data_IF_368656379306
#
_entry.id   IF_368656379306
#
_cell.length_a   1.000
_cell.length_b   1.000
_cell.length_c   1.000
_cell.angle_alpha   90.00
_cell.angle_beta   90.00
_cell.angle_gamma   90.00
#
_symmetry.space_group_name_H-M   'P 1'
#
loop_
_entity.id
_entity.type
_entity.pdbx_description
1 polymer ?
#
# COMPACT_ATOMS: atom_id res chain seq x y z
N UNK A 1 11.34 17.96 -26.97
CA UNK A 1 9.99 18.37 -25.43
C UNK A 1 12.14 18.12 -24.21
N UNK A 2 12.99 18.59 -24.20
CA UNK A 2 13.71 18.11 -23.24
C UNK A 2 13.96 18.91 -22.20
N UNK A 3 12.94 19.80 -21.71
CA UNK A 3 13.05 20.57 -20.56
C UNK A 3 12.20 19.49 -19.73
N UNK A 4 10.60 19.02 -20.29
CA UNK A 4 9.99 17.96 -19.54
C UNK A 4 10.14 16.78 -18.64
N UNK A 5 11.21 15.99 -20.09
CA UNK A 5 11.79 15.10 -19.36
C UNK A 5 13.07 15.53 -18.82
N UNK A 6 13.80 16.82 -17.99
CA UNK A 6 14.55 16.95 -17.40
C UNK A 6 14.04 16.74 -16.26
N UNK A 7 13.08 17.93 -16.12
CA UNK A 7 11.84 18.30 -14.83
C UNK A 7 11.50 16.81 -14.46
N UNK A 8 11.44 15.65 -15.28
CA UNK A 8 10.74 14.15 -14.70
C UNK A 8 12.15 13.53 -13.96
N UNK A 9 13.41 13.60 -14.59
CA UNK A 9 14.29 12.57 -13.96
C UNK A 9 14.69 13.60 -12.91
N UNK A 10 14.99 15.19 -12.70
CA UNK A 10 15.15 15.80 -11.60
C UNK A 10 14.28 15.11 -10.43
N UNK A 11 12.79 14.94 -10.19
CA UNK A 11 12.03 14.36 -9.78
C UNK A 11 12.13 13.40 -9.29
N UNK A 12 12.53 12.19 -9.81
CA UNK A 12 12.67 11.08 -9.79
C UNK A 12 13.95 10.75 -9.13
N UNK A 13 14.77 11.41 -9.21
CA UNK A 13 16.20 11.40 -8.50
C UNK A 13 15.84 12.14 -7.23
N UNK A 14 15.72 13.08 -6.96
CA UNK A 14 14.88 13.32 -5.64
C UNK A 14 13.75 12.45 -4.68
N UNK A 15 12.87 11.94 -5.55
CA UNK A 15 12.39 11.01 -4.86
C UNK A 15 13.16 9.82 -3.98
N UNK A 16 14.08 9.20 -5.21
CA UNK A 16 14.74 8.21 -4.60
C UNK A 16 15.60 8.52 -3.87
N UNK A 17 16.11 9.85 -3.93
CA UNK A 17 17.18 9.77 -2.49
C UNK A 17 16.30 10.26 -1.13
N UNK A 18 15.30 10.75 -0.95
CA UNK A 18 14.09 11.27 -0.22
C UNK A 18 14.06 9.59 0.45
N UNK A 19 13.54 8.44 -0.42
CA UNK A 19 13.09 7.38 -0.30
C UNK A 19 14.40 6.81 0.45
N UNK A 20 15.75 6.33 0.00
CA UNK A 20 16.45 5.99 0.81
C UNK A 20 16.91 6.58 2.22
N UNK A 21 16.33 7.77 2.32
CA UNK A 21 16.72 8.93 3.72
C UNK A 21 15.51 8.29 4.75
N UNK A 22 14.60 8.13 4.13
CA UNK A 22 13.14 7.80 5.17
C UNK A 22 13.51 6.38 5.31
N UNK A 23 13.88 5.49 4.36
CA UNK A 23 14.38 3.75 4.66
C UNK A 23 15.43 3.16 5.36
N UNK A 24 16.56 4.45 5.75
CA UNK A 24 17.63 4.19 6.20
C UNK A 24 17.11 4.69 7.72
N UNK A 25 16.06 5.59 8.09
CA UNK A 25 15.78 5.87 9.41
C UNK A 25 16.39 7.79 9.36
N UNK A 26 17.23 7.74 8.78
CA UNK A 26 18.59 9.02 8.42
C UNK A 26 17.10 10.58 8.78
N UNK A 27 15.93 10.32 8.13
CA UNK A 27 14.61 11.39 7.59
C UNK A 27 13.45 10.60 8.18
N UNK A 28 12.40 11.70 9.11
CA UNK A 28 11.34 11.54 9.09
C UNK A 28 10.27 11.28 7.66
N UNK A 29 9.33 10.88 7.92
CA UNK A 29 8.55 10.88 6.90
C UNK A 29 7.84 12.62 6.09
N UNK A 30 7.53 13.11 7.86
CA UNK A 30 6.87 14.36 7.28
C UNK A 30 7.84 15.12 7.20
N UNK A 31 9.30 15.17 7.13
CA UNK A 31 10.47 15.80 6.88
C UNK A 31 10.42 15.73 5.94
N UNK A 32 11.00 14.89 5.19
CA UNK A 32 10.59 14.26 3.49
C UNK A 32 9.72 14.78 2.84
N UNK A 33 8.45 14.92 2.92
CA UNK A 33 7.54 15.70 2.19
C UNK A 33 7.34 16.98 2.42
N UNK A 34 8.14 17.52 3.61
CA UNK A 34 8.50 19.23 3.18
C UNK A 34 9.31 19.99 2.52
N UNK A 35 10.50 18.91 2.53
CA UNK A 35 11.88 19.08 1.70
C UNK A 35 11.37 18.80 0.59
N UNK A 36 10.26 17.61 0.19
CA UNK A 36 10.47 17.79 -1.56
C UNK A 36 9.28 19.02 -1.85
N UNK A 37 8.28 19.40 -1.10
CA UNK A 37 7.47 20.08 -1.62
C UNK A 37 8.11 22.45 -1.44
N UNK A 38 9.68 22.27 -0.76
CA UNK A 38 9.90 23.14 -0.66
C UNK A 38 10.53 23.72 -1.91
N UNK A 39 11.42 21.95 -2.27
CA UNK A 39 12.17 22.71 -3.40
C UNK A 39 11.56 22.02 -4.81
N UNK A 40 10.44 22.07 -5.12
CA UNK A 40 9.09 21.90 -5.75
C UNK A 40 8.62 23.06 -6.14
N UNK A 41 7.82 24.12 -4.97
CA UNK A 41 7.45 25.20 -5.03
C UNK A 41 8.44 26.06 -5.55
N UNK A 42 9.51 26.18 -5.32
CA UNK A 42 10.77 26.96 -6.17
C UNK A 42 10.20 26.74 -7.61
N UNK A 43 9.97 25.63 -8.09
CA UNK A 43 9.93 25.42 -9.51
C UNK A 43 8.78 25.50 -10.42
N UNK A 44 7.66 25.91 -9.09
CA UNK A 44 6.05 26.06 -9.78
C UNK A 44 5.29 25.05 -10.54
N UNK A 45 5.54 23.39 -10.27
CA UNK A 45 5.16 22.35 -11.44
C UNK A 45 4.00 21.91 -10.62
N UNK A 46 3.00 21.40 -11.22
CA UNK A 46 2.09 20.59 -11.45
C UNK A 46 2.53 19.36 -12.05
N UNK A 47 1.88 18.05 -11.16
CA UNK A 47 2.54 16.84 -11.70
C UNK A 47 0.88 16.39 -12.18
N UNK A 48 1.07 16.26 -13.91
CA UNK A 48 0.11 15.90 -15.09
C UNK A 48 0.86 14.57 -15.46
N UNK A 49 -0.51 13.55 -15.22
CA UNK A 49 -0.21 12.19 -15.37
C UNK A 49 -0.62 11.71 -17.02
N UNK A 50 0.28 10.73 -17.22
CA UNK A 50 -0.12 10.20 -19.15
C UNK A 50 -2.08 10.08 -19.10
N UNK A 51 -2.30 9.91 -18.11
CA UNK A 51 -4.03 9.36 -18.32
C UNK A 51 -4.65 10.68 -18.09
N UNK A 52 -3.95 11.93 -18.33
CA UNK A 52 -4.91 13.23 -17.56
C UNK A 52 -5.36 13.52 -16.80
N UNK A 53 -5.05 12.71 -15.39
CA UNK A 53 -5.57 12.96 -14.40
C UNK A 53 -4.27 14.24 -13.49
N UNK A 54 -4.75 15.10 -12.86
CA UNK A 54 -4.23 16.53 -12.81
C UNK A 54 -4.48 15.95 -10.59
N UNK A 55 -2.96 15.83 -10.09
CA UNK A 55 -2.91 15.48 -8.92
C UNK A 55 -1.86 17.09 -8.14
N UNK A 56 -2.33 17.24 -6.89
CA UNK A 56 -1.34 18.45 -6.71
C UNK A 56 -0.16 17.68 -6.23
N UNK A 57 1.48 18.64 -6.20
CA UNK A 57 2.60 17.78 -6.03
C UNK A 57 2.68 16.80 -4.64
N UNK A 58 1.98 17.44 -3.40
CA UNK A 58 2.16 17.17 -2.11
C UNK A 58 0.98 15.75 -2.46
N UNK A 59 -0.35 15.70 -3.30
CA UNK A 59 -0.49 13.99 -3.61
C UNK A 59 0.08 13.23 -3.93
N UNK A 60 0.97 13.55 -5.10
CA UNK A 60 1.87 12.92 -5.64
C UNK A 60 2.79 12.51 -5.17
N UNK A 61 3.49 13.35 -4.27
CA UNK A 61 5.12 13.17 -3.27
C UNK A 61 4.04 12.11 -2.04
N UNK A 62 3.35 11.97 -1.44
CA UNK A 62 2.77 11.56 -0.53
C UNK A 62 2.63 10.10 -1.19
N UNK A 63 1.82 10.16 -2.14
CA UNK A 63 1.36 8.51 -2.74
C UNK A 63 2.72 7.87 -3.29
N UNK A 64 4.10 8.15 -3.43
CA UNK A 64 5.47 7.56 -3.92
C UNK A 64 6.08 6.99 -2.56
N UNK A 65 6.15 8.65 -1.48
CA UNK A 65 6.82 8.11 -0.37
C UNK A 65 5.95 6.72 0.65
N UNK A 66 4.72 6.70 0.69
CA UNK A 66 3.84 5.89 1.79
C UNK A 66 3.85 4.48 0.44
N UNK A 67 4.30 4.63 -0.63
CA UNK A 67 3.94 3.37 -1.81
C UNK A 67 5.42 2.84 -1.19
N UNK A 68 6.34 3.15 -1.53
CA UNK A 68 7.73 3.06 -1.81
C UNK A 68 7.74 2.09 -0.07
N UNK A 69 7.52 2.93 0.72
CA UNK A 69 8.02 2.65 2.33
C UNK A 69 7.19 1.37 2.78
N UNK A 70 5.95 1.49 2.07
CA UNK A 70 5.12 -0.34 2.50
C UNK A 70 5.62 -1.05 1.44
N UNK A 71 6.13 -0.85 0.35
CA UNK A 71 6.98 -2.18 -0.25
C UNK A 71 8.28 -2.48 0.13
N UNK A 72 8.86 -1.11 0.55
CA UNK A 72 10.22 -1.83 1.49
C UNK A 72 9.78 -2.82 2.67
N UNK A 73 9.31 -2.25 3.36
CA UNK A 73 8.80 -2.76 4.94
C UNK A 73 8.30 -4.56 4.23
N UNK A 74 7.38 -4.46 3.17
CA UNK A 74 7.11 -6.05 2.54
C UNK A 74 8.00 -6.64 2.55
N UNK A 75 8.96 -6.40 1.61
CA UNK A 75 10.54 -7.01 1.19
C UNK A 75 11.11 -7.48 2.26
N UNK A 76 11.10 -6.81 3.89
CA UNK A 76 11.57 -7.02 4.79
C UNK A 76 10.94 -8.45 5.53
N UNK A 77 9.76 -8.11 5.61
CA UNK A 77 8.70 -9.15 6.01
C UNK A 77 8.73 -10.54 5.80
N UNK A 78 8.75 -10.57 4.00
CA UNK A 78 8.90 -11.25 3.25
C UNK A 78 9.96 -12.37 3.98
N UNK A 79 10.85 -11.84 3.87
CA UNK A 79 12.27 -12.81 4.28
C UNK A 79 12.06 -13.50 5.39
N UNK A 80 11.53 -12.77 6.60
CA UNK A 80 10.98 -13.29 7.83
C UNK A 80 9.99 -14.42 7.91
N UNK A 81 9.35 -14.05 6.77
CA UNK A 81 8.04 -14.86 6.44
C UNK A 81 9.05 -16.33 5.59
N UNK A 82 9.56 -16.24 4.93
CA UNK A 82 10.34 -17.46 4.44
C UNK A 82 10.91 -18.48 5.26
N UNK A 83 12.20 -17.60 6.18
CA UNK A 83 12.97 -17.95 7.46
C UNK A 83 12.09 -18.88 7.87
N UNK A 84 10.98 -18.52 8.54
CA UNK A 84 10.28 -19.22 9.44
C UNK A 84 9.74 -20.53 9.07
N UNK A 85 9.49 -20.54 8.08
CA UNK A 85 8.81 -21.08 7.23
C UNK A 85 7.16 -21.27 6.60
N UNK A 86 6.89 -20.19 7.08
CA UNK A 86 5.18 -19.45 7.01
C UNK A 86 4.49 -19.62 5.98
N UNK A 87 3.82 -20.72 5.58
CA UNK A 87 2.56 -21.07 4.67
C UNK A 87 1.39 -19.63 4.44
N UNK A 88 1.26 -19.14 5.55
CA UNK A 88 0.10 -18.22 5.95
C UNK A 88 0.83 -16.94 5.92
N UNK A 89 -0.26 -16.00 5.91
CA UNK A 89 0.10 -14.31 5.92
C UNK A 89 -1.23 -13.93 6.99
N UNK A 90 -1.11 -13.20 7.85
CA UNK A 90 -2.46 -12.30 8.43
C UNK A 90 -2.13 -10.80 7.30
N UNK A 91 -3.38 -10.66 6.75
CA UNK A 91 -3.40 -8.67 6.34
C UNK A 91 -4.15 -8.16 7.52
N UNK A 92 -3.40 -7.04 7.27
CA UNK A 92 -3.61 -5.75 8.47
C UNK A 92 -4.75 -4.87 8.07
N UNK A 93 -5.76 -4.62 9.06
CA UNK A 93 -7.03 -3.88 8.89
C UNK A 93 -7.01 -2.94 9.48
N UNK A 94 -7.56 -1.70 9.07
CA UNK A 94 -8.00 0.07 9.61
C UNK A 94 -9.05 0.48 9.28
N UNK A 95 -9.78 1.26 9.55
CA UNK A 95 -10.74 2.07 9.31
C UNK A 95 -9.66 3.24 8.13
N UNK A 96 -11.44 3.49 7.21
CA UNK A 96 -10.93 4.07 5.52
C UNK A 96 -10.30 3.53 4.81
N UNK A 97 -10.04 2.05 4.93
CA UNK A 97 -9.40 1.27 3.43
C UNK A 97 -10.53 1.64 2.23
N UNK A 98 -9.37 1.84 1.49
CA UNK A 98 -10.14 1.91 -0.34
C UNK A 98 -11.03 1.09 -0.37
N UNK A 99 -12.30 1.75 -0.91
CA UNK A 99 -13.53 0.70 -1.39
C UNK A 99 -13.54 1.56 -3.18
N UNK A 100 -14.06 0.58 -3.65
CA UNK A 100 -14.48 0.42 -4.85
C UNK A 100 -16.04 0.11 -5.41
N UNK A 101 -16.79 0.93 -5.31
CA UNK A 101 -18.01 1.00 -5.08
C UNK A 101 -18.63 0.13 -6.39
N UNK A 102 -17.87 0.19 -7.80
CA UNK A 102 -18.12 -1.00 -9.08
C UNK A 102 -17.44 -1.93 -9.07
N UNK A 103 -16.67 -2.43 -7.95
CA UNK A 103 -16.03 -3.68 -7.99
C UNK A 103 -15.73 -3.99 -6.13
N UNK A 104 -17.13 -3.94 -5.52
CA UNK A 104 -16.47 -4.52 -3.57
C UNK A 104 -15.70 -5.61 -3.72
N UNK A 105 -15.69 -6.66 -4.08
CA UNK A 105 -15.01 -7.92 -4.01
C UNK A 105 -13.92 -7.97 -4.69
N UNK A 106 -13.39 -6.53 -5.28
CA UNK A 106 -12.77 -6.82 -6.27
C UNK A 106 -10.96 -6.41 -5.40
N UNK A 107 -9.88 -7.08 -6.54
CA UNK A 107 -8.54 -6.78 -5.60
C UNK A 107 -7.98 -5.21 -5.17
N UNK A 108 -9.01 -4.17 -5.89
CA UNK A 108 -8.42 -2.94 -5.66
C UNK A 108 -9.92 -2.42 -4.44
N UNK A 109 -10.52 -3.08 -3.98
CA UNK A 109 -11.27 -2.91 -2.42
C UNK A 109 -10.64 -3.78 -1.28
N UNK A 110 -10.08 -2.88 -0.59
CA UNK A 110 -9.36 -3.38 0.44
C UNK A 110 -9.55 -3.89 1.63
N UNK A 111 -11.41 -2.93 1.84
CA UNK A 111 -12.24 -3.09 2.73
C UNK A 111 -12.87 -4.50 2.49
N UNK A 112 -12.65 -5.26 1.48
CA UNK A 112 -12.89 -6.51 1.12
C UNK A 112 -12.41 -7.62 1.93
N UNK A 113 -10.68 -7.66 1.63
CA UNK A 113 -9.49 -8.47 1.96
C UNK A 113 -8.95 -8.41 2.76
N UNK A 114 -9.10 -6.95 3.72
CA UNK A 114 -8.34 -6.58 4.78
C UNK A 114 -8.42 -7.48 5.60
N UNK A 115 -7.85 -7.66 6.92
CA UNK A 115 -8.38 -8.51 8.31
C UNK A 115 -8.19 -10.14 7.93
N UNK A 116 -7.99 -10.34 6.66
CA UNK A 116 -8.25 -12.04 6.47
C UNK A 116 -6.67 -12.54 6.44
N UNK A 117 -7.08 -13.91 6.28
CA UNK A 117 -5.58 -15.10 6.63
C UNK A 117 -5.63 -15.40 5.32
N UNK A 118 -4.35 -15.43 4.29
CA UNK A 118 -4.31 -15.83 2.98
C UNK A 118 -3.02 -16.64 3.28
N UNK A 119 -3.48 -17.76 2.31
CA UNK A 119 -2.21 -18.65 2.12
C UNK A 119 -1.25 -17.99 0.43
N UNK A 120 0.15 -18.55 0.97
CA UNK A 120 1.01 -17.75 0.22
C UNK A 120 0.82 -18.61 -1.30
N UNK A 121 0.96 -19.89 -1.29
CA UNK A 121 0.79 -20.89 -2.69
C UNK A 121 -0.18 -22.13 -2.42
N UNK A 122 -1.11 -21.62 -3.46
CA UNK A 122 -2.31 -22.55 -3.34
C UNK A 122 -3.46 -21.78 -2.47
N UNK A 123 -4.65 -22.29 -2.10
CA UNK A 123 -5.68 -22.18 -1.34
C UNK A 123 -6.48 -23.33 -0.25
N UNK A 124 -6.76 -22.97 0.76
CA UNK A 124 -7.54 -23.50 1.88
C UNK A 124 -9.11 -22.74 1.53
N UNK A 125 -9.95 -23.76 2.23
CA UNK A 125 -11.02 -23.15 2.41
C UNK A 125 -11.64 -22.31 3.37
N UNK A 126 -10.70 -21.76 4.37
CA UNK A 126 -10.91 -20.40 5.09
C UNK A 126 -9.35 -19.78 4.34
N UNK A 127 -8.41 -19.65 3.52
CA UNK A 127 -7.21 -19.14 3.35
C UNK A 127 -7.30 -19.25 2.11
N UNK A 128 -8.05 -18.07 1.28
CA UNK A 128 -8.51 -17.96 -0.04
C UNK A 128 -6.16 -17.77 -0.59
N UNK A 129 -5.80 -18.04 -1.93
CA UNK A 129 -5.20 -17.75 -2.71
C UNK A 129 -4.19 -16.34 -2.18
N UNK A 130 -2.76 -15.50 -1.77
CA UNK A 130 -2.62 -14.39 -1.39
C UNK A 130 -2.93 -13.72 -2.76
N UNK A 131 -2.26 -13.94 -3.76
CA UNK A 131 -2.40 -13.24 -5.29
C UNK A 131 -3.54 -13.39 -5.91
N UNK A 132 -4.35 -13.81 -5.70
CA UNK A 132 -6.04 -13.87 -6.32
C UNK A 132 -6.93 -12.92 -6.03
N UNK A 133 -6.56 -12.83 -3.90
CA UNK A 133 -7.56 -12.48 -3.17
C UNK A 133 -6.80 -10.74 -2.69
N UNK A 134 -5.10 -10.59 -3.15
CA UNK A 134 -5.50 -9.02 -2.97
C UNK A 134 -4.00 -8.36 -4.33
N UNK A 135 -3.90 -9.44 -5.23
CA UNK A 135 -2.77 -8.80 -6.05
C UNK A 135 -1.62 -8.39 -5.85
N UNK A 136 -1.01 -9.22 -4.51
CA UNK A 136 0.11 -9.26 -3.84
C UNK A 136 0.83 -10.91 -4.37
N UNK A 137 1.86 -11.31 -4.52
CA UNK A 137 2.91 -12.48 -4.55
C UNK A 137 3.76 -12.47 -4.20
N UNK A 138 4.62 -13.65 -3.16
CA UNK A 138 5.36 -13.60 -2.50
C UNK A 138 6.06 -14.65 -2.80
N UNK A 139 7.47 -14.71 -3.41
CA UNK A 139 8.19 -15.50 -3.98
C UNK A 139 8.59 -17.00 -2.95
N UNK A 140 8.09 -17.81 -2.92
CA UNK A 140 8.39 -18.71 -1.74
C UNK A 140 10.01 -19.07 -1.74
N UNK A 141 11.15 -19.13 -2.50
CA UNK A 141 12.21 -19.61 -2.98
C UNK A 141 13.38 -18.32 -1.91
N UNK A 142 12.59 -16.99 -2.46
CA UNK A 142 13.63 -15.87 -2.22
C UNK A 142 13.06 -14.89 -1.44
N UNK A 143 11.68 -15.35 -1.39
CA UNK A 143 11.25 -13.83 -0.48
C UNK A 143 10.55 -12.81 -1.15
N UNK A 144 10.81 -12.49 -2.58
CA UNK A 144 10.88 -11.51 -3.24
C UNK A 144 9.74 -11.39 -3.36
N UNK A 145 9.16 -10.58 -3.31
CA UNK A 145 7.66 -9.64 -3.27
C UNK A 145 7.45 -8.79 -4.35
N UNK A 146 6.15 -9.18 -4.89
CA UNK A 146 5.88 -8.50 -6.47
C UNK A 146 4.40 -7.97 -6.42
N UNK A 147 4.27 -6.36 -6.31
CA UNK A 147 2.71 -5.88 -6.69
C UNK A 147 2.18 -6.26 -8.29
N UNK A 148 1.73 -7.59 -8.13
CA UNK A 148 0.80 -7.81 -9.45
C UNK A 148 -0.10 -6.76 -9.73
N UNK A 149 -0.87 -6.48 -8.77
CA UNK A 149 -2.08 -5.17 -9.10
C UNK A 149 -1.41 -3.97 -8.69
N UNK A 150 -0.87 -2.76 -9.20
CA UNK A 150 -0.84 -1.96 -8.61
C UNK A 150 -2.07 -1.16 -7.81
N UNK A 151 -3.28 -1.30 -7.75
CA UNK A 151 -4.40 -0.58 -6.77
C UNK A 151 -4.51 -2.02 -5.58
N UNK A 152 -4.16 -2.76 -5.46
CA UNK A 152 -4.01 -4.38 -4.38
C UNK A 152 -2.96 -3.78 -3.52
N UNK A 153 -2.76 -5.23 -2.58
CA UNK A 153 -1.94 -4.71 -1.42
C UNK A 153 -0.06 -4.40 -1.17
N UNK A 154 -0.04 -3.63 -0.81
CA UNK A 154 1.58 -2.61 -1.61
C UNK A 154 1.72 -2.02 -2.81
N UNK A 155 0.29 -1.70 -3.46
CA UNK A 155 0.43 -0.80 -4.16
C UNK A 155 -0.15 0.32 -3.93
N UNK A 156 -0.40 1.62 -4.46
CA UNK A 156 -0.45 2.91 -4.67
C UNK A 156 -1.39 3.41 -3.48
N UNK A 157 -0.51 3.89 -2.67
CA UNK A 157 -1.27 4.15 -0.74
C UNK A 157 -1.76 3.00 -0.40
N UNK A 158 -1.45 2.15 -0.69
CA UNK A 158 -1.81 1.07 0.07
C UNK A 158 -1.16 1.39 1.58
N UNK A 159 -2.00 1.00 2.88
CA UNK A 159 -1.63 1.06 4.42
C UNK A 159 -1.39 0.21 4.59
N UNK A 160 -1.91 -1.12 4.37
CA UNK A 160 -2.05 -2.42 4.67
C UNK A 160 -0.92 -3.05 5.09
N UNK A 161 -0.37 -3.74 5.87
CA UNK A 161 0.57 -4.95 6.06
C UNK A 161 0.20 -5.78 6.28
N UNK A 162 1.17 -6.85 6.04
CA UNK A 162 0.83 -8.65 6.15
C UNK A 162 1.73 -9.00 7.58
N UNK A 163 2.20 -9.92 7.94
CA UNK A 163 2.71 -10.61 8.84
C UNK A 163 2.81 -12.42 8.90
N UNK A 164 3.41 -12.79 9.22
CA UNK A 164 3.39 -14.32 9.14
C UNK A 164 2.37 -15.09 9.95
N UNK A 165 1.85 -15.91 9.72
CA UNK A 165 0.79 -16.20 10.38
C UNK A 165 0.46 -18.18 10.71
N UNK A 166 0.02 -18.48 11.81
CA UNK A 166 -0.27 -19.46 12.19
C UNK A 166 -2.03 -19.48 12.54
N UNK A 167 -2.37 -20.89 11.74
CA UNK A 167 -3.66 -20.90 11.58
C UNK A 167 -4.51 -21.06 13.31
N UNK A 168 -3.78 -21.52 14.06
CA UNK A 168 -4.10 -21.57 15.47
C UNK A 168 -4.11 -20.75 16.10
N UNK A 169 -3.88 -19.66 15.68
CA UNK A 169 -3.93 -18.38 16.65
C UNK A 169 -5.12 -17.70 15.98
N UNK A 170 -5.84 -16.83 17.25
CA UNK A 170 -7.01 -15.84 17.09
C UNK A 170 -6.55 -14.76 16.12
N UNK A 171 -7.39 -15.16 14.97
CA UNK A 171 -7.39 -13.32 14.18
C UNK A 171 -7.89 -12.27 15.13
N UNK A 172 -6.65 -11.49 15.24
CA UNK A 172 -7.45 -10.05 15.81
C UNK A 172 -8.02 -8.96 15.55
N UNK A 173 -8.45 -9.02 14.35
CA UNK A 173 -9.12 -8.34 13.51
C UNK A 173 -10.86 -8.82 12.87
N UNK A 174 -11.00 -9.96 13.72
CA UNK A 174 -12.64 -10.70 13.97
C UNK A 174 -12.65 -10.47 15.26
N UNK A 175 -14.11 -10.76 15.99
CA UNK A 175 -14.78 -10.57 17.32
C UNK A 175 -14.55 -12.32 17.23
N UNK A 176 -15.60 -12.69 18.36
CA UNK A 176 -15.45 -14.07 18.92
C UNK A 176 -16.55 -15.31 18.13
N UNK A 177 -17.79 -14.43 17.12
CA UNK A 177 -18.49 -14.84 16.28
C UNK A 177 -17.75 -14.74 14.40
N UNK A 178 -16.41 -14.33 14.40
CA UNK A 178 -15.81 -14.94 13.26
C UNK A 178 -16.34 -12.77 12.54
N UNK A 179 -16.92 -12.11 12.93
CA UNK A 179 -16.94 -11.04 12.00
C UNK A 179 -16.42 -9.79 12.36
N UNK A 180 -15.86 -8.90 11.20
CA UNK A 180 -14.83 -7.87 11.34
C UNK A 180 -15.30 -7.58 12.27
N UNK A 181 -13.95 -6.48 13.01
CA UNK A 181 -14.20 -5.73 13.68
C UNK A 181 -13.82 -4.36 13.67
N UNK A 182 -13.82 -3.97 12.66
CA UNK A 182 -13.91 -2.99 11.55
C UNK A 182 -15.29 -2.83 11.43
N UNK A 183 -16.70 -1.49 11.09
CA UNK A 183 -17.70 -1.13 10.84
C UNK A 183 -17.03 -1.29 9.42
N UNK A 184 -17.90 -1.82 8.66
CA UNK A 184 -17.54 -2.06 6.69
C UNK A 184 -18.14 -0.50 6.49
N UNK A 185 -19.63 -0.28 7.37
CA UNK A 185 -20.16 1.16 6.80
C UNK A 185 -19.51 2.48 6.97
N UNK A 186 -18.83 2.48 8.52
CA UNK A 186 -18.49 3.93 8.78
C UNK A 186 -17.17 3.41 8.40
N UNK A 187 -16.15 2.91 7.84
CA UNK A 187 -14.76 2.62 7.39
C UNK A 187 -15.32 3.27 5.66
N UNK A 188 -16.31 2.80 5.04
CA UNK A 188 -16.52 3.52 4.07
C UNK A 188 -16.73 5.38 3.61
N UNK A 189 -17.73 5.46 4.52
CA UNK A 189 -18.00 6.88 4.75
C UNK A 189 -16.81 8.04 5.06
N UNK A 190 -15.43 7.08 5.87
CA UNK A 190 -14.35 7.50 6.45
C UNK A 190 -13.50 7.59 4.97
N UNK A 191 -13.66 6.62 4.29
CA UNK A 191 -12.89 6.60 2.94
C UNK A 191 -13.46 7.59 1.81
N UNK A 192 -14.94 7.76 1.58
CA UNK A 192 -15.34 8.84 0.32
C UNK A 192 -15.08 10.08 1.49
N UNK A 193 -15.21 10.48 2.90
CA UNK A 193 -14.48 11.46 3.32
C UNK A 193 -13.21 12.17 2.86
N UNK A 194 -12.39 10.97 2.87
CA UNK A 194 -10.98 11.66 2.81
C UNK A 194 -10.84 11.58 0.94
N UNK A 195 -11.44 10.78 0.47
CA UNK A 195 -11.69 11.20 -1.08
C UNK A 195 -12.01 12.59 -1.63
N UNK A 196 -13.46 13.02 -0.57
CA UNK A 196 -13.41 14.48 -1.31
C UNK A 196 -12.59 15.50 -0.52
N UNK A 197 -12.16 15.29 0.47
CA UNK A 197 -10.88 16.10 0.90
C UNK A 197 -9.78 16.30 -0.15
N UNK A 198 -9.31 15.52 -0.84
CA UNK A 198 -8.15 15.34 -1.63
C UNK A 198 -8.58 16.14 -2.68
N UNK A 199 -10.19 16.25 -2.97
CA UNK A 199 -10.22 16.67 -4.23
C UNK A 199 -10.58 18.31 -4.08
N UNK A 200 -10.37 18.80 -2.85
CA UNK A 200 -10.10 20.36 -3.13
C UNK A 200 -9.21 20.93 -3.11
#
# INVERSE_FOLDING_TARGET
NTTIDQSQKNLLNLLNEVDFRVASGLQSYSSAICEVLDRYAENGMNVNYPTGSRRSLEAAVRCCIVTSMNQTAAQVTNKYIIEAGAEYVLVSAHMGARHDKNNPTGLQSHDWWQGKVYKIRGSDPDAPNLLEATGYDINPQTGEGHVVNPLGLHGYNCRHSHKPWDKSLSNPYVDANGNPKIDVHESQQLYDLQQQQRAM
#
